data_IF_076701858130
#
_entry.id   IF_076701858130
#
_cell.length_a   1.000
_cell.length_b   1.000
_cell.length_c   1.000
_cell.angle_alpha   90.00
_cell.angle_beta   90.00
_cell.angle_gamma   90.00
#
_symmetry.space_group_name_H-M   'P 1'
#
loop_
_entity.id
_entity.type
_entity.pdbx_description
1 polymer ?
#
# COMPACT_ATOMS: atom_id res chain seq x y z
N UNK A 1 -10.08 -13.82 5.89
CA UNK A 1 -8.88 -14.14 5.53
C UNK A 1 -7.67 -13.81 5.47
N UNK A 2 -6.40 -14.23 5.05
CA UNK A 2 -5.38 -13.46 4.98
C UNK A 2 -5.13 -13.34 3.16
N UNK A 3 -5.20 -11.49 3.17
CA UNK A 3 -4.96 -11.37 1.58
C UNK A 3 -3.62 -10.67 1.35
N UNK A 4 -2.55 -11.37 0.55
CA UNK A 4 -1.52 -9.84 0.01
C UNK A 4 -2.13 -8.94 -1.07
N UNK A 5 -1.48 -7.70 -0.82
CA UNK A 5 -1.64 -6.95 -1.88
C UNK A 5 -0.31 -6.60 -2.47
N UNK A 6 0.26 -6.97 -3.86
CA UNK A 6 1.91 -6.42 -3.91
C UNK A 6 1.83 -5.50 -5.35
N UNK A 7 2.28 -4.24 -5.15
CA UNK A 7 2.18 -3.48 -6.57
C UNK A 7 3.50 -2.55 -5.85
N UNK A 8 4.28 -1.95 -6.51
CA UNK A 8 5.61 -1.49 -6.34
C UNK A 8 5.31 0.39 -6.30
N UNK A 9 4.73 0.56 -7.36
CA UNK A 9 4.52 2.00 -7.78
C UNK A 9 3.31 2.98 -6.67
N UNK A 10 2.60 2.12 -5.53
CA UNK A 10 1.32 3.07 -4.90
C UNK A 10 2.08 3.29 -4.04
N UNK A 11 1.99 4.76 -3.68
CA UNK A 11 2.27 5.17 -2.11
C UNK A 11 1.71 4.72 -1.16
N UNK A 12 2.07 3.88 0.10
CA UNK A 12 2.13 3.61 0.99
C UNK A 12 1.22 4.65 2.01
N UNK A 13 0.34 4.31 3.22
CA UNK A 13 0.28 5.38 4.44
C UNK A 13 1.32 5.87 5.38
N UNK A 14 2.24 5.54 4.84
CA UNK A 14 3.82 5.42 5.43
C UNK A 14 4.40 6.47 5.12
N UNK A 15 4.17 6.88 3.55
CA UNK A 15 4.21 7.90 2.69
C UNK A 15 3.60 9.53 3.01
N UNK A 16 4.82 10.61 3.30
CA UNK A 16 4.04 12.09 3.13
C UNK A 16 3.50 12.11 2.23
N UNK A 17 2.31 12.62 2.27
CA UNK A 17 1.10 13.12 1.54
C UNK A 17 0.26 11.77 0.88
N UNK A 18 0.11 10.69 1.09
CA UNK A 18 -0.25 9.80 1.25
C UNK A 18 -1.90 9.94 0.53
N UNK A 19 -1.76 9.25 -0.65
CA UNK A 19 -2.77 8.99 -1.46
C UNK A 19 -3.38 7.87 -1.69
N UNK A 20 -4.61 7.42 -1.25
CA UNK A 20 -5.01 5.95 -1.45
C UNK A 20 -5.80 6.06 -3.03
N UNK A 21 -4.70 5.32 -3.87
CA UNK A 21 -5.42 4.87 -5.21
C UNK A 21 -6.18 3.43 -5.18
N UNK A 22 -6.73 2.71 -6.69
CA UNK A 22 -7.38 1.97 -6.70
C UNK A 22 -7.25 0.68 -5.43
N UNK A 23 -5.87 0.47 -5.08
CA UNK A 23 -5.66 -0.87 -4.00
C UNK A 23 -5.54 -0.52 -2.97
N UNK A 24 -5.41 1.05 -2.39
CA UNK A 24 -5.94 1.42 -1.16
C UNK A 24 -7.00 1.09 -0.86
N UNK A 25 -8.49 1.57 -1.93
CA UNK A 25 -9.22 1.35 -1.92
C UNK A 25 -9.96 -0.03 -1.68
N UNK A 26 -9.52 -0.86 -1.94
CA UNK A 26 -9.22 -2.34 -2.14
C UNK A 26 -9.27 -3.11 -1.15
N UNK A 27 -8.10 -2.65 -0.64
CA UNK A 27 -7.87 -3.09 0.95
C UNK A 27 -8.94 -2.55 1.55
N UNK A 28 -9.31 -1.24 1.93
CA UNK A 28 -10.31 -0.72 2.66
C UNK A 28 -11.82 -1.65 2.28
N UNK A 29 -11.69 -1.96 1.06
CA UNK A 29 -13.02 -2.99 1.03
C UNK A 29 -12.81 -4.26 1.79
N UNK A 30 -11.88 -4.90 1.38
CA UNK A 30 -11.97 -6.47 2.37
C UNK A 30 -11.56 -6.18 3.60
N UNK A 31 -10.78 -5.19 4.14
CA UNK A 31 -10.86 -5.17 5.62
C UNK A 31 -12.03 -4.95 6.28
N UNK A 32 -13.27 -3.60 5.61
CA UNK A 32 -14.51 -4.09 5.89
C UNK A 32 -15.36 -5.15 5.60
N UNK A 33 -14.75 -6.17 5.16
CA UNK A 33 -15.24 -7.53 4.99
C UNK A 33 -14.71 -8.42 5.97
N UNK A 34 -14.15 -7.94 7.12
CA UNK A 34 -13.35 -8.97 8.29
C UNK A 34 -12.30 -9.69 7.44
N UNK A 35 -11.23 -9.18 6.63
CA UNK A 35 -10.35 -9.55 5.92
C UNK A 35 -8.97 -9.03 6.53
N UNK A 36 -7.92 -9.58 6.65
CA UNK A 36 -6.81 -9.53 7.13
C UNK A 36 -5.70 -9.01 6.22
N UNK A 37 -5.50 -7.87 5.69
CA UNK A 37 -5.07 -7.46 4.40
C UNK A 37 -3.30 -7.21 5.04
N UNK A 38 -2.23 -7.75 4.09
CA UNK A 38 -1.00 -6.95 4.24
C UNK A 38 -0.48 -6.71 3.03
N UNK A 39 0.28 -5.09 2.92
CA UNK A 39 0.35 -4.38 1.74
C UNK A 39 1.68 -4.94 1.42
N UNK A 40 2.36 -5.39 0.29
CA UNK A 40 3.76 -5.25 -0.10
C UNK A 40 4.31 -4.63 -1.24
N UNK A 41 5.38 -3.74 -1.16
CA UNK A 41 5.68 -2.59 -2.24
C UNK A 41 7.50 -2.53 -2.23
N UNK A 42 7.83 -1.80 -3.18
CA UNK A 42 9.50 -1.98 -3.15
C UNK A 42 9.90 -1.15 -1.84
N UNK A 43 10.64 -0.82 -1.59
CA UNK A 43 11.22 0.51 -0.78
C UNK A 43 11.37 1.69 -1.33
N UNK A 44 11.98 1.86 -2.79
CA UNK A 44 11.85 2.79 -3.40
C UNK A 44 9.96 3.27 -3.27
N UNK A 45 9.91 4.82 -2.82
CA UNK A 45 8.60 5.17 -2.95
C UNK A 45 8.99 6.25 -4.60
N UNK A 46 7.87 5.50 -5.44
CA UNK A 46 8.06 5.83 -6.51
C UNK A 46 7.85 7.61 -7.19
N UNK A 47 6.91 8.16 -5.98
CA UNK A 47 6.59 9.40 -6.36
C UNK A 47 7.64 10.40 -6.31
N UNK A 48 8.32 9.89 -4.85
CA UNK A 48 9.47 10.97 -4.56
C UNK A 48 10.64 10.56 -5.07
N UNK A 49 11.12 9.45 -5.75
CA UNK A 49 12.34 8.39 -6.45
C UNK A 49 13.27 8.29 -5.08
N UNK A 50 12.75 8.13 -3.60
CA UNK A 50 13.39 8.27 -2.70
C UNK A 50 13.44 6.53 -1.91
N UNK A 51 14.58 5.91 -1.60
CA UNK A 51 14.55 4.69 -0.57
C UNK A 51 13.84 5.13 0.75
N UNK A 52 12.73 3.95 1.09
CA UNK A 52 11.96 4.69 2.71
C UNK A 52 12.83 4.33 3.73
N UNK A 53 13.77 2.94 3.70
CA UNK A 53 14.52 2.38 4.37
C UNK A 53 16.00 2.48 4.39
N UNK A 54 16.13 2.61 3.02
CA UNK A 54 17.66 3.40 2.26
C UNK A 54 18.63 2.25 2.00
#
# INVERSE_FOLDING_TARGET
MHVWLVKLEEQLPIDEGFRPYRMGMLADALVKKGHRVTRWCSDLEHLRGKNRFG
#
